data_IF_185510884713
#
_entry.id   IF_185510884713
#
_cell.length_a   1.000
_cell.length_b   1.000
_cell.length_c   1.000
_cell.angle_alpha   90.00
_cell.angle_beta   90.00
_cell.angle_gamma   90.00
#
_symmetry.space_group_name_H-M   'P 1'
#
loop_
_entity.id
_entity.type
_entity.pdbx_description
1 polymer ?
#
# COMPACT_ATOMS: atom_id res chain seq x y z
N UNK A 1 8.64 4.81 -17.91
CA UNK A 1 8.07 4.53 -17.14
C UNK A 1 8.54 4.77 -16.02
N UNK A 2 7.38 5.96 -14.93
CA UNK A 2 8.10 6.15 -13.80
C UNK A 2 6.98 5.24 -12.80
N UNK A 3 7.84 4.61 -11.85
CA UNK A 3 6.54 3.94 -11.31
C UNK A 3 6.43 4.48 -9.55
N UNK A 4 5.36 4.00 -9.26
CA UNK A 4 4.49 4.70 -8.01
C UNK A 4 5.72 4.64 -7.15
N UNK A 5 5.86 3.73 -6.96
CA UNK A 5 7.67 4.04 -5.73
C UNK A 5 8.70 5.24 -6.29
N UNK A 6 9.20 5.32 -7.35
CA UNK A 6 10.24 6.31 -7.49
C UNK A 6 9.60 7.51 -7.35
N UNK A 7 8.46 7.84 -7.35
CA UNK A 7 7.76 9.18 -6.50
C UNK A 7 7.66 9.13 -5.09
N UNK A 8 6.79 8.38 -4.83
CA UNK A 8 7.44 8.52 -3.18
C UNK A 8 8.92 8.50 -2.40
N UNK A 9 9.77 7.85 -3.21
CA UNK A 9 10.62 8.00 -2.69
C UNK A 9 11.66 9.17 -2.95
N UNK A 10 11.31 9.74 -3.49
CA UNK A 10 11.44 11.36 -3.90
C UNK A 10 11.38 12.08 -3.10
N UNK A 11 10.76 11.66 -2.22
CA UNK A 11 9.97 12.65 -0.83
C UNK A 11 11.08 11.68 0.83
N UNK A 12 12.47 11.99 0.75
CA UNK A 12 13.22 10.91 1.94
C UNK A 12 12.58 10.83 3.08
N UNK A 13 11.28 11.02 3.17
CA UNK A 13 10.48 10.58 4.28
C UNK A 13 10.24 8.97 3.88
N UNK A 14 9.87 9.05 2.85
CA UNK A 14 8.82 7.90 2.47
C UNK A 14 9.27 6.65 1.75
N UNK A 15 9.85 5.69 2.08
CA UNK A 15 10.28 4.06 1.52
C UNK A 15 8.82 3.25 0.70
N UNK A 16 9.01 3.55 -0.55
CA UNK A 16 7.66 2.54 -1.06
C UNK A 16 8.60 1.34 -1.74
N UNK A 17 7.79 0.48 -1.14
CA UNK A 17 7.97 -0.94 -1.67
C UNK A 17 6.86 -1.73 -2.61
N UNK A 18 7.59 -2.02 -3.69
CA UNK A 18 6.60 -3.01 -4.69
C UNK A 18 6.02 -4.17 -4.66
N UNK A 19 4.81 -4.56 -4.59
CA UNK A 19 3.92 -6.34 -4.45
C UNK A 19 3.40 -6.14 -5.86
N UNK A 20 3.73 -6.70 -6.61
CA UNK A 20 3.02 -7.34 -7.97
C UNK A 20 2.05 -8.46 -7.62
N UNK A 21 2.10 -8.89 -6.63
CA UNK A 21 1.25 -10.07 -6.54
C UNK A 21 0.80 -10.39 -4.87
N UNK A 22 -0.32 -10.53 -4.76
CA UNK A 22 -0.78 -10.83 -3.27
C UNK A 22 -0.03 -11.92 -2.28
N UNK A 23 0.90 -12.88 -2.95
CA UNK A 23 1.82 -13.56 -2.40
C UNK A 23 3.08 -12.82 -1.76
N UNK A 24 3.46 -12.01 -3.13
CA UNK A 24 4.43 -11.03 -2.47
C UNK A 24 4.06 -10.11 -1.24
N UNK A 25 3.01 -9.44 -1.42
CA UNK A 25 2.75 -8.40 -0.58
C UNK A 25 3.00 -9.01 0.75
N UNK A 26 1.99 -9.99 0.99
CA UNK A 26 2.35 -10.82 2.47
C UNK A 26 3.59 -10.96 2.33
N UNK A 27 4.37 -11.45 2.27
CA UNK A 27 5.73 -11.68 2.41
C UNK A 27 6.38 -10.97 2.59
N UNK A 28 6.48 -9.53 1.94
CA UNK A 28 7.11 -8.11 2.23
C UNK A 28 6.15 -7.38 3.84
N UNK A 29 5.01 -7.60 3.96
CA UNK A 29 4.72 -7.36 5.21
C UNK A 29 5.26 -7.94 6.48
N UNK A 30 5.51 -8.66 6.06
CA UNK A 30 6.29 -9.71 7.36
C UNK A 30 7.42 -9.57 7.59
N UNK A 31 8.40 -9.29 6.35
CA UNK A 31 9.40 -8.77 6.74
C UNK A 31 9.99 -7.43 7.16
N UNK A 32 9.11 -6.45 6.88
CA UNK A 32 8.89 -5.23 7.53
C UNK A 32 7.99 -4.50 7.92
N UNK A 33 7.63 -3.64 8.70
CA UNK A 33 6.88 -3.38 9.49
C UNK A 33 6.56 -2.01 8.20
N UNK A 34 5.46 -1.89 7.76
CA UNK A 34 4.78 -0.88 6.60
C UNK A 34 3.39 -0.26 7.62
N UNK A 35 3.95 1.69 7.32
CA UNK A 35 2.90 2.22 7.74
C UNK A 35 1.51 2.13 7.27
N UNK A 36 1.60 1.96 5.81
CA UNK A 36 0.16 2.10 5.23
C UNK A 36 0.76 0.91 3.68
N UNK A 37 -0.43 0.35 3.40
CA UNK A 37 -0.66 -0.17 2.41
C UNK A 37 -1.59 0.22 1.29
N UNK A 38 -0.68 0.51 0.03
CA UNK A 38 -1.04 1.35 -1.07
C UNK A 38 -1.90 0.12 -2.81
N UNK A 39 -3.18 -0.04 -2.94
CA UNK A 39 -3.98 -0.67 -3.66
C UNK A 39 -4.13 -0.01 -4.66
N UNK A 40 -3.58 -0.45 -5.55
CA UNK A 40 -3.92 0.04 -7.09
C UNK A 40 -5.06 -0.65 -7.90
N UNK A 41 -5.54 0.14 -9.11
CA UNK A 41 -6.68 -0.46 -9.72
C UNK A 41 -7.09 -1.80 -10.67
N UNK A 42 -5.57 -2.85 -10.31
CA UNK A 42 -5.72 -3.85 -11.21
C UNK A 42 -5.86 -4.97 -10.02
N UNK A 43 -6.04 -5.19 -8.24
CA UNK A 43 -6.49 -5.73 -7.47
C UNK A 43 -8.33 -6.11 -7.30
N UNK A 44 -8.60 -7.19 -7.07
CA UNK A 44 -9.71 -7.23 -7.02
C UNK A 44 -10.22 -7.03 -5.09
N UNK A 45 -11.51 -7.50 -5.19
CA UNK A 45 -11.81 -6.86 -3.87
C UNK A 45 -11.73 -8.38 -2.79
N UNK A 46 -11.54 -9.61 -3.24
CA UNK A 46 -11.52 -10.55 -2.48
C UNK A 46 -10.39 -10.73 -2.39
N UNK A 47 -9.43 -10.24 -2.92
CA UNK A 47 -7.89 -10.37 -3.10
C UNK A 47 -7.38 -9.40 -1.76
N UNK A 48 -7.71 -8.14 -1.49
CA UNK A 48 -7.86 -6.91 -0.74
C UNK A 48 -8.41 -7.36 0.42
N UNK A 49 -9.55 -8.42 0.32
CA UNK A 49 -10.10 -9.09 1.94
C UNK A 49 -9.18 -9.91 2.38
N UNK A 50 -9.02 -10.97 1.54
CA UNK A 50 -7.76 -11.92 2.07
C UNK A 50 -6.27 -11.13 2.81
N UNK A 51 -5.97 -10.11 1.30
CA UNK A 51 -4.70 -9.65 2.61
C UNK A 51 -4.89 -9.17 3.93
N UNK A 52 -6.34 -8.55 4.09
CA UNK A 52 -6.59 -7.80 5.14
C UNK A 52 -6.80 -8.81 6.35
N UNK A 53 -7.46 -10.23 6.09
CA UNK A 53 -7.88 -10.93 7.18
C UNK A 53 -5.93 -11.29 7.51
N UNK A 54 -5.17 -11.02 6.55
CA UNK A 54 -3.86 -12.31 6.76
C UNK A 54 -3.10 -10.68 7.68
N UNK A 55 -3.59 -9.83 7.53
CA UNK A 55 -2.46 -8.96 8.73
C UNK A 55 -3.46 -9.00 9.71
N UNK A 56 -4.89 -9.44 9.78
CA UNK A 56 -5.77 -8.83 11.45
C UNK A 56 -4.93 -10.35 12.02
N UNK A 57 -4.71 -11.50 11.45
CA UNK A 57 -4.21 -12.68 11.97
C UNK A 57 -2.96 -12.58 12.32
N UNK A 58 -1.86 -11.78 11.53
CA UNK A 58 -0.51 -11.49 11.90
C UNK A 58 -0.24 -10.43 13.11
N UNK A 59 -1.67 -9.31 13.61
CA UNK A 59 -1.83 -8.53 14.63
C UNK A 59 -1.03 -7.23 13.70
N UNK A 60 -1.02 -7.16 12.80
CA UNK A 60 -0.65 -5.91 11.80
C UNK A 60 -1.52 -4.77 11.97
N UNK A 61 -1.65 -3.92 12.21
CA UNK A 61 -2.56 -2.95 12.48
C UNK A 61 -1.98 -1.99 11.18
N UNK A 62 -2.33 -2.61 9.70
CA UNK A 62 -1.64 -1.45 8.69
C UNK A 62 -2.43 -0.79 8.16
N UNK A 63 -3.50 0.17 7.95
CA UNK A 63 -4.18 1.00 6.79
C UNK A 63 -3.96 0.42 5.54
N UNK A 64 -5.48 0.16 4.53
CA UNK A 64 -5.19 -0.31 3.39
C UNK A 64 -6.31 0.85 2.46
N UNK A 65 -4.90 1.56 1.96
CA UNK A 65 -5.88 2.34 1.06
C UNK A 65 -5.99 2.16 -0.22
N UNK A 66 -6.88 2.24 -1.25
CA UNK A 66 -7.72 2.03 -2.59
C UNK A 66 -6.95 3.07 -3.21
N UNK A 67 -6.41 2.89 -4.37
CA UNK A 67 -5.39 3.79 -5.49
C UNK A 67 -7.11 3.66 -6.65
N UNK A 68 -7.69 4.44 -7.14
CA UNK A 68 -8.53 4.90 -7.66
C UNK A 68 -8.09 4.85 -9.39
N UNK A 69 -6.79 5.71 -9.18
CA UNK A 69 -6.01 6.39 -10.45
C UNK A 69 -6.70 7.55 -10.06
N UNK A 70 -5.74 8.33 -11.74
CA UNK A 70 -5.55 10.04 -11.63
C UNK A 70 -4.29 10.79 -11.67
N UNK A 71 -3.10 10.26 -11.18
CA UNK A 71 -2.00 11.19 -11.38
C UNK A 71 -1.28 10.77 -10.48
N UNK A 72 -0.58 11.34 -9.92
CA UNK A 72 0.46 11.75 -8.97
C UNK A 72 -0.02 12.29 -7.79
N UNK A 73 -0.80 13.76 -7.86
CA UNK A 73 -0.94 14.35 -6.85
C UNK A 73 -2.40 13.49 -6.20
N UNK A 74 -3.12 12.71 -7.12
CA UNK A 74 -4.19 11.97 -6.36
C UNK A 74 -3.60 11.01 -5.40
N UNK A 75 -2.87 10.26 -5.84
CA UNK A 75 -1.84 9.36 -5.28
C UNK A 75 -1.30 9.68 -4.01
N UNK A 76 -0.82 11.69 -3.89
CA UNK A 76 -0.15 11.58 -2.39
C UNK A 76 -1.35 11.67 -1.78
N UNK A 77 -2.44 12.52 -2.26
CA UNK A 77 -3.44 12.91 -1.20
C UNK A 77 -4.19 11.53 -0.57
N UNK A 78 -3.84 10.91 -1.48
CA UNK A 78 -5.10 9.51 -0.74
C UNK A 78 -3.84 8.82 0.26
N UNK A 79 -2.16 8.60 0.00
CA UNK A 79 -1.61 8.54 1.10
C UNK A 79 -1.43 9.05 2.31
N UNK A 80 -1.70 10.52 2.34
CA UNK A 80 -2.18 11.81 3.51
C UNK A 80 -2.67 11.39 4.21
N UNK A 81 -3.73 10.90 3.50
CA UNK A 81 -5.65 10.46 4.29
C UNK A 81 -5.39 9.32 5.00
N UNK A 82 -5.12 7.92 4.70
CA UNK A 82 -4.66 7.08 4.80
C UNK A 82 -3.68 7.15 6.33
N UNK A 83 -2.65 7.92 6.15
CA UNK A 83 -1.94 8.08 7.47
C UNK A 83 -2.48 9.05 8.47
N UNK A 84 -3.11 9.82 7.74
CA UNK A 84 -3.69 11.02 9.14
C UNK A 84 -4.86 10.04 9.86
N UNK A 85 -5.59 9.11 9.38
CA UNK A 85 -6.60 8.31 9.68
C UNK A 85 -6.39 7.74 10.52
N UNK A 86 -4.86 7.41 11.30
CA UNK A 86 -4.68 6.36 12.07
C UNK A 86 -3.33 6.92 13.49
#
# INVERSE_FOLDING_TARGET
METIARLIDRDEKWLATIAISLLDAKAICLQRGFGLILIGAGIENDEVEQLRNYLTENALKIPIVKHYGGGSGLLFAEIYQGLEAF
#
